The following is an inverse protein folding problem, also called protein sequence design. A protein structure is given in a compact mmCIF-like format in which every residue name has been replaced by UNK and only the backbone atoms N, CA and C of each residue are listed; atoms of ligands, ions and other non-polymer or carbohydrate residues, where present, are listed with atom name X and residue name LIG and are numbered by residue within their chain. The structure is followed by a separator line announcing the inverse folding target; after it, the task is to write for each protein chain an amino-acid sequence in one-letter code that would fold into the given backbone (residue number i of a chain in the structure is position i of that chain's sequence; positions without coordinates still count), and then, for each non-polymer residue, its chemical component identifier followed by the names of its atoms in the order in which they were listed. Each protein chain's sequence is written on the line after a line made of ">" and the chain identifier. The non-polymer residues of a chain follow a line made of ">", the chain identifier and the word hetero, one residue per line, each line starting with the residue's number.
data_IF_795626934730
#
_entry.id   IF_795626934730
#
_cell.length_a   1.000
_cell.length_b   1.000
_cell.length_c   1.000
_cell.angle_alpha   90.00
_cell.angle_beta   90.00
_cell.angle_gamma   90.00
#
_symmetry.space_group_name_H-M   'P 1'
#
loop_
_entity.id
_entity.type
_entity.pdbx_description
1 polymer ?
#
# COMPACT_ATOMS: atom_id res chain seq x y z
N UNK A 1 31.01 109.62 -27.72
CA UNK A 1 32.10 108.75 -26.63
C UNK A 1 30.72 108.31 -25.49
N UNK A 2 30.77 107.08 -25.37
CA UNK A 2 30.12 106.13 -24.60
C UNK A 2 28.28 105.77 -24.47
N UNK A 3 27.79 104.59 -24.70
CA UNK A 3 28.56 102.58 -24.28
C UNK A 3 26.82 102.27 -24.63
N UNK A 4 26.81 101.78 -25.64
CA UNK A 4 25.94 100.73 -25.21
C UNK A 4 25.86 99.44 -24.14
N UNK A 5 25.27 99.07 -23.33
CA UNK A 5 25.00 97.71 -22.62
C UNK A 5 23.98 96.91 -23.16
N UNK A 6 24.97 96.10 -23.45
CA UNK A 6 24.12 94.75 -24.41
C UNK A 6 24.30 93.73 -23.08
N UNK A 7 22.99 93.45 -22.44
CA UNK A 7 23.02 92.31 -21.66
C UNK A 7 22.53 90.90 -22.22
N UNK A 8 23.99 90.07 -22.74
CA UNK A 8 24.12 88.74 -22.93
C UNK A 8 23.62 87.76 -21.82
N UNK A 9 22.34 87.35 -21.88
CA UNK A 9 22.09 86.22 -20.95
C UNK A 9 22.35 84.88 -21.51
N UNK A 10 24.05 84.69 -20.88
CA UNK A 10 24.26 83.13 -20.57
C UNK A 10 23.26 81.78 -20.02
N UNK A 11 22.27 81.36 -21.08
CA UNK A 11 21.53 80.21 -20.59
C UNK A 11 22.74 79.16 -20.72
N UNK A 12 23.44 78.80 -19.65
CA UNK A 12 23.99 77.70 -19.23
C UNK A 12 23.35 76.18 -19.30
N UNK A 13 23.20 75.65 -20.28
CA UNK A 13 22.32 74.26 -20.25
C UNK A 13 22.98 73.08 -19.36
N UNK A 14 22.63 72.74 -18.06
CA UNK A 14 23.37 71.92 -17.16
C UNK A 14 22.41 70.83 -17.83
N UNK A 15 22.95 70.03 -18.88
CA UNK A 15 22.80 68.15 -19.06
C UNK A 15 23.16 67.72 -17.53
N UNK A 16 22.30 67.51 -16.96
CA UNK A 16 21.97 66.25 -15.78
C UNK A 16 22.15 65.04 -16.57
N UNK A 17 23.27 64.53 -16.40
CA UNK A 17 23.10 63.00 -16.84
C UNK A 17 22.67 62.76 -15.22
N UNK A 18 21.12 62.00 -15.89
CA UNK A 18 21.12 60.96 -15.05
C UNK A 18 21.62 59.76 -15.09
N UNK A 19 22.70 59.50 -14.10
CA UNK A 19 22.78 58.13 -14.21
C UNK A 19 21.81 57.26 -13.64
N UNK A 20 20.83 55.96 -14.25
CA UNK A 20 20.13 54.96 -13.62
C UNK A 20 20.87 54.64 -12.67
N UNK A 21 20.29 54.84 -11.54
CA UNK A 21 21.19 54.22 -9.79
C UNK A 21 21.11 52.71 -10.71
N UNK A 22 22.38 52.00 -10.78
CA UNK A 22 22.86 50.49 -10.84
C UNK A 22 21.96 49.97 -9.87
N UNK A 23 21.27 49.26 -10.25
CA UNK A 23 20.47 48.39 -9.21
C UNK A 23 21.62 47.35 -8.36
N UNK A 24 21.26 47.07 -7.57
CA UNK A 24 22.03 46.29 -6.30
C UNK A 24 21.16 44.83 -6.28
N UNK A 25 21.89 44.21 -6.29
CA UNK A 25 21.18 42.27 -6.52
C UNK A 25 20.98 42.37 -4.20
N UNK A 26 20.30 41.92 -4.47
CA UNK A 26 20.03 41.32 -2.72
C UNK A 26 20.14 39.88 -2.76
N UNK A 27 20.58 39.59 -1.06
CA UNK A 27 20.90 38.27 -0.99
C UNK A 27 21.95 37.54 -1.39
N UNK A 28 22.55 35.85 -0.44
CA UNK A 28 23.35 35.76 -0.43
C UNK A 28 24.05 34.60 -1.06
N UNK A 29 22.78 33.85 -2.07
CA UNK A 29 23.21 32.88 -2.79
C UNK A 29 23.32 31.33 -2.02
N UNK A 30 23.01 31.54 -0.79
CA UNK A 30 23.73 30.47 -0.07
C UNK A 30 22.68 30.21 1.36
N UNK A 31 21.95 31.12 1.73
CA UNK A 31 20.85 30.59 2.42
C UNK A 31 19.55 29.72 2.10
N UNK A 32 19.20 28.64 2.85
CA UNK A 32 18.78 28.15 2.63
C UNK A 32 17.03 28.53 3.55
N UNK A 33 15.88 28.66 2.75
CA UNK A 33 14.53 29.03 3.50
C UNK A 33 14.33 28.25 4.14
N UNK A 34 13.21 28.17 5.41
CA UNK A 34 12.54 27.56 6.27
C UNK A 34 11.47 27.48 6.18
N UNK A 35 10.95 26.96 7.17
CA UNK A 35 9.38 27.01 6.97
C UNK A 35 8.45 27.40 6.23
N UNK A 36 8.58 25.71 5.32
CA UNK A 36 8.32 26.12 4.33
C UNK A 36 8.08 26.63 2.80
N UNK A 37 8.82 27.87 2.99
CA UNK A 37 9.26 28.69 2.43
C UNK A 37 10.61 29.17 1.77
N UNK A 38 10.58 28.32 0.59
CA UNK A 38 11.49 28.37 -0.52
C UNK A 38 12.03 30.05 -0.43
N UNK A 39 13.34 29.92 -0.82
CA UNK A 39 14.82 31.17 -1.51
C UNK A 39 14.85 30.88 -2.92
N UNK A 40 14.36 31.74 -3.88
CA UNK A 40 14.65 31.10 -5.59
C UNK A 40 15.61 32.45 -5.49
N UNK A 41 17.24 32.25 -5.79
CA UNK A 41 17.77 32.64 -6.58
C UNK A 41 18.05 32.87 -7.97
N UNK A 42 17.53 34.30 -8.15
CA UNK A 42 17.74 34.22 -9.71
C UNK A 42 18.54 34.74 -10.15
N UNK A 43 19.07 34.10 -11.45
CA UNK A 43 20.32 34.99 -12.34
C UNK A 43 19.61 34.89 -13.62
N UNK A 44 20.46 36.22 -14.19
CA UNK A 44 19.61 36.38 -15.80
C UNK A 44 20.63 36.03 -17.08
N UNK A 45 20.82 34.70 -16.83
CA UNK A 45 21.55 33.61 -17.67
C UNK A 45 21.11 31.88 -17.14
N UNK A 46 20.87 31.40 -18.15
CA UNK A 46 20.49 29.48 -18.04
C UNK A 46 21.36 29.02 -17.19
N UNK A 47 22.43 29.32 -16.63
CA UNK A 47 23.68 28.71 -16.09
C UNK A 47 24.41 29.22 -14.89
N UNK A 48 23.16 29.64 -14.24
CA UNK A 48 23.19 30.02 -13.09
C UNK A 48 24.49 31.21 -12.83
N UNK A 49 24.48 32.48 -13.93
CA UNK A 49 25.43 33.32 -14.24
C UNK A 49 24.73 34.52 -13.95
N UNK A 50 25.47 35.60 -13.11
CA UNK A 50 24.72 36.98 -13.66
C UNK A 50 23.75 37.28 -12.75
N UNK A 51 23.73 36.78 -11.27
CA UNK A 51 23.06 36.65 -10.12
C UNK A 51 22.13 38.29 -9.96
N UNK A 52 20.67 38.44 -10.16
CA UNK A 52 19.82 39.50 -10.03
C UNK A 52 19.42 39.84 -8.76
N UNK A 53 19.44 38.77 -7.80
CA UNK A 53 18.67 39.20 -6.75
C UNK A 53 17.76 37.18 -6.26
N UNK A 54 16.64 37.67 -5.37
CA UNK A 54 15.84 36.42 -5.15
C UNK A 54 14.34 36.60 -4.47
N UNK A 55 13.91 35.62 -4.91
CA UNK A 55 12.44 35.33 -5.15
C UNK A 55 11.70 34.35 -4.09
N UNK A 56 10.67 34.70 -2.73
CA UNK A 56 10.11 33.75 -2.20
C UNK A 56 8.93 32.85 -2.64
N UNK A 57 9.18 31.66 -2.34
CA UNK A 57 7.92 30.69 -3.13
C UNK A 57 7.26 29.40 -2.41
N UNK A 58 6.28 29.49 -2.28
CA UNK A 58 5.93 28.44 -0.88
C UNK A 58 5.11 29.35 0.31
N UNK A 59 4.23 29.08 1.03
CA UNK A 59 3.95 29.55 2.38
C UNK A 59 4.56 28.91 3.90
N UNK A 60 4.05 29.63 5.09
CA UNK A 60 4.68 29.02 6.37
C UNK A 60 3.61 27.74 6.29
N UNK A 61 3.85 26.57 6.27
CA UNK A 61 3.79 25.27 6.31
C UNK A 61 3.21 24.75 5.26
N UNK A 62 3.31 25.24 4.22
CA UNK A 62 2.95 24.67 2.62
C UNK A 62 4.08 25.06 1.89
N UNK A 63 5.00 24.18 1.26
CA UNK A 63 6.23 24.40 0.57
C UNK A 63 5.67 24.11 -1.29
N UNK A 64 4.56 24.49 -1.49
CA UNK A 64 3.97 24.24 -2.84
C UNK A 64 3.95 25.36 -3.47
N UNK A 65 4.17 25.63 -4.84
CA UNK A 65 4.41 26.53 -5.39
C UNK A 65 4.45 26.22 -6.77
N UNK A 66 3.54 27.21 -7.40
CA UNK A 66 3.15 27.45 -8.78
C UNK A 66 3.01 28.56 -9.87
N UNK A 67 4.69 28.70 -10.53
CA UNK A 67 5.46 30.16 -10.36
C UNK A 67 5.49 29.95 -12.17
N UNK A 68 5.16 31.23 -12.88
CA UNK A 68 4.85 31.54 -14.15
C UNK A 68 5.26 32.91 -14.69
N UNK A 69 6.20 33.17 -13.67
CA UNK A 69 6.92 34.36 -14.04
C UNK A 69 6.72 35.71 -14.84
N UNK A 70 5.57 35.52 -15.21
CA UNK A 70 4.62 36.33 -16.05
C UNK A 70 4.82 36.08 -17.55
N UNK A 71 5.23 35.03 -17.93
CA UNK A 71 4.81 34.42 -19.25
C UNK A 71 6.09 35.16 -20.09
N UNK A 72 6.16 35.09 -21.28
CA UNK A 72 7.08 35.36 -22.47
C UNK A 72 7.38 36.78 -22.91
N UNK A 73 8.66 37.19 -22.03
CA UNK A 73 9.68 38.65 -22.56
C UNK A 73 9.02 39.26 -21.94
N UNK A 74 8.87 39.42 -20.48
CA UNK A 74 8.55 40.25 -19.36
C UNK A 74 9.64 40.42 -18.60
N UNK A 75 9.68 41.61 -17.77
CA UNK A 75 10.74 41.86 -16.98
C UNK A 75 10.10 41.85 -15.56
N UNK A 76 10.54 40.92 -15.06
CA UNK A 76 9.96 39.32 -13.91
C UNK A 76 11.04 40.41 -12.64
N UNK A 77 9.85 41.03 -11.31
CA UNK A 77 10.88 41.92 -10.35
C UNK A 77 11.42 41.06 -9.42
N UNK A 78 12.39 41.22 -8.60
CA UNK A 78 13.12 40.27 -7.70
C UNK A 78 13.15 41.41 -6.53
N UNK A 79 13.82 40.82 -5.31
CA UNK A 79 14.51 40.77 -4.13
C UNK A 79 15.60 41.66 -4.45
N UNK A 80 16.28 42.81 -5.35
CA UNK A 80 17.12 43.14 -6.21
C UNK A 80 17.13 43.57 -7.30
N UNK A 81 17.64 43.04 -8.66
CA UNK A 81 17.49 43.95 -10.41
C UNK A 81 16.53 42.76 -10.29
N UNK A 82 15.62 43.80 -11.57
CA UNK A 82 14.82 42.60 -12.00
C UNK A 82 15.66 41.72 -13.19
N UNK A 83 14.41 40.76 -13.52
CA UNK A 83 15.42 40.08 -14.81
C UNK A 83 14.51 39.90 -15.54
N UNK A 84 15.20 39.53 -17.14
CA UNK A 84 13.99 39.22 -18.65
C UNK A 84 13.76 37.86 -18.62
N UNK A 85 12.30 37.16 -18.73
CA UNK A 85 11.83 35.85 -18.60
C UNK A 85 12.35 35.29 -20.12
N UNK A 86 12.96 35.90 -20.92
CA UNK A 86 13.36 34.86 -22.26
C UNK A 86 14.42 33.54 -21.92
N UNK A 87 15.47 34.69 -21.31
CA UNK A 87 16.71 33.56 -20.44
C UNK A 87 17.22 33.61 -19.20
N UNK A 88 16.85 33.26 -18.55
CA UNK A 88 17.34 33.31 -16.85
C UNK A 88 17.35 31.87 -16.32
N UNK A 89 17.86 31.61 -15.10
CA UNK A 89 17.41 30.19 -14.04
C UNK A 89 17.39 30.79 -12.70
N UNK A 90 16.58 30.06 -12.32
CA UNK A 90 16.20 29.97 -10.79
C UNK A 90 16.82 28.64 -9.88
N UNK A 91 18.11 28.98 -8.81
CA UNK A 91 18.01 28.02 -8.09
C UNK A 91 17.44 27.86 -6.83
N UNK A 92 15.95 27.65 -6.37
CA UNK A 92 15.46 27.59 -5.29
C UNK A 92 16.40 26.31 -3.78
N UNK A 93 16.26 27.05 -2.73
CA UNK A 93 17.00 26.34 -1.64
C UNK A 93 15.96 26.44 -0.48
N UNK A 94 15.24 25.07 0.07
CA UNK A 94 14.73 24.61 1.12
C UNK A 94 15.24 23.90 2.20
N UNK A 95 15.65 23.98 3.42
CA UNK A 95 16.23 23.32 4.39
C UNK A 95 14.87 23.11 5.27
N UNK A 96 14.62 21.54 5.57
CA UNK A 96 13.20 21.31 6.04
C UNK A 96 13.57 19.87 7.00
N UNK A 97 13.04 19.99 8.11
CA UNK A 97 13.30 18.46 8.59
C UNK A 97 11.74 17.36 8.39
N UNK A 98 12.03 16.51 8.21
CA UNK A 98 10.56 15.68 8.19
C UNK A 98 10.84 14.72 8.54
N UNK A 99 9.53 13.89 9.59
CA UNK A 99 9.85 12.45 10.52
C UNK A 99 9.82 11.37 8.96
N UNK A 100 10.53 10.38 9.36
CA UNK A 100 10.88 9.22 8.59
C UNK A 100 9.69 8.35 7.90
N UNK A 101 9.41 8.74 6.46
CA UNK A 101 8.64 7.99 5.74
C UNK A 101 8.18 8.71 4.17
N UNK A 102 7.09 7.64 3.87
CA UNK A 102 7.54 7.78 2.41
C UNK A 102 7.08 9.26 2.03
N UNK A 103 7.38 9.56 1.29
CA UNK A 103 7.09 11.55 0.61
C UNK A 103 7.20 11.25 -0.91
N UNK A 104 5.57 11.52 -1.62
CA UNK A 104 5.95 12.06 -2.78
C UNK A 104 5.82 13.56 -3.35
N UNK A 105 6.90 13.80 -4.40
CA UNK A 105 7.13 14.86 -4.68
C UNK A 105 7.01 15.00 -6.27
N UNK A 106 6.31 16.06 -6.52
CA UNK A 106 5.84 16.10 -8.16
C UNK A 106 6.86 17.73 -8.39
N UNK A 107 7.33 17.77 -9.61
CA UNK A 107 8.01 18.54 -10.11
C UNK A 107 7.82 18.81 -11.63
N UNK A 108 7.36 19.81 -12.11
CA UNK A 108 7.10 20.28 -13.20
C UNK A 108 7.33 21.24 -13.64
N UNK A 109 8.57 21.45 -15.01
CA UNK A 109 8.48 22.79 -15.78
C UNK A 109 8.81 22.96 -17.00
N UNK A 110 9.12 24.19 -17.38
CA UNK A 110 9.02 24.68 -19.03
C UNK A 110 9.77 25.84 -18.84
N UNK A 111 11.52 25.69 -19.31
CA UNK A 111 12.00 24.57 -19.97
C UNK A 111 12.28 23.31 -18.54
N UNK A 112 13.94 23.80 -18.66
CA UNK A 112 14.56 22.63 -17.91
C UNK A 112 14.29 22.36 -16.36
N UNK A 113 14.62 21.64 -15.66
CA UNK A 113 14.30 20.92 -14.14
C UNK A 113 14.87 20.09 -13.29
N UNK A 114 15.48 20.13 -12.32
CA UNK A 114 16.32 19.11 -11.43
C UNK A 114 16.11 19.28 -9.87
N UNK A 115 15.57 18.58 -9.20
CA UNK A 115 15.70 18.75 -7.85
C UNK A 115 16.99 17.72 -7.02
N UNK A 116 17.26 17.97 -6.27
CA UNK A 116 18.54 17.49 -5.23
C UNK A 116 17.69 17.72 -4.33
N UNK A 117 18.07 16.77 -2.92
CA UNK A 117 17.72 16.59 -1.50
C UNK A 117 18.88 16.27 -0.83
N UNK A 118 19.81 16.19 -1.03
CA UNK A 118 21.08 16.41 -0.26
C UNK A 118 21.77 17.46 -0.28
N UNK A 119 21.50 19.04 -0.98
CA UNK A 119 22.19 19.88 -0.73
C UNK A 119 23.09 19.88 -2.14
N UNK A 120 22.87 19.08 -2.83
CA UNK A 120 22.99 19.32 -4.47
C UNK A 120 24.15 18.24 -5.00
N UNK A 121 24.64 17.38 -4.51
CA UNK A 121 25.38 16.25 -3.88
C UNK A 121 24.33 14.95 -5.38
N UNK A 122 23.04 14.82 -4.90
CA UNK A 122 22.37 13.99 -6.30
C UNK A 122 21.35 14.57 -6.08
N UNK A 123 20.97 13.94 -7.79
CA UNK A 123 19.80 14.69 -8.36
C UNK A 123 18.44 13.60 -8.35
N UNK A 124 17.58 13.66 -7.63
CA UNK A 124 16.40 12.70 -7.51
C UNK A 124 15.39 12.68 -8.47
N UNK A 125 15.41 14.19 -9.22
CA UNK A 125 14.91 14.30 -10.81
C UNK A 125 15.83 15.09 -11.66
N UNK A 126 15.95 14.45 -12.69
CA UNK A 126 17.47 15.89 -13.46
C UNK A 126 16.55 15.69 -14.76
N UNK A 127 15.27 16.42 -15.02
CA UNK A 127 14.83 16.67 -16.13
C UNK A 127 15.66 17.97 -17.40
N UNK A 128 16.56 18.01 -17.26
CA UNK A 128 17.43 19.18 -17.63
C UNK A 128 18.00 19.80 -19.03
N UNK A 129 16.82 19.13 -19.94
CA UNK A 129 16.84 19.49 -21.47
C UNK A 129 16.24 20.26 -21.62
N UNK A 130 16.20 20.93 -23.02
CA UNK A 130 15.12 21.96 -23.36
C UNK A 130 14.19 21.37 -24.27
N UNK A 131 12.61 21.40 -23.24
CA UNK A 131 11.85 20.69 -23.71
C UNK A 131 10.69 21.95 -24.54
N UNK A 132 10.53 22.99 -24.53
CA UNK A 132 9.69 23.85 -25.05
C UNK A 132 8.30 23.34 -25.00
N UNK A 133 8.49 22.43 -23.49
CA UNK A 133 6.70 22.06 -23.62
C UNK A 133 6.70 21.75 -21.68
N UNK A 134 5.54 22.59 -21.42
CA UNK A 134 5.81 22.01 -19.64
C UNK A 134 5.46 20.77 -19.38
N UNK A 135 6.34 19.96 -18.49
CA UNK A 135 6.07 18.58 -18.55
C UNK A 135 6.28 18.46 -16.72
N UNK A 136 5.68 17.09 -16.44
CA UNK A 136 6.19 16.70 -14.85
C UNK A 136 6.56 15.24 -14.56
N UNK A 137 7.34 15.44 -13.89
CA UNK A 137 8.04 14.36 -12.91
C UNK A 137 7.84 13.86 -11.85
N UNK A 138 6.81 12.84 -11.36
CA UNK A 138 6.62 12.73 -9.47
C UNK A 138 7.44 11.53 -9.46
N UNK A 139 7.82 11.53 -8.03
CA UNK A 139 9.38 10.33 -7.52
C UNK A 139 8.39 10.19 -6.18
N UNK A 140 8.48 8.94 -5.77
CA UNK A 140 8.34 8.51 -4.25
C UNK A 140 9.40 8.25 -3.87
N UNK A 141 9.46 8.90 -2.65
CA UNK A 141 10.91 8.80 -1.24
C UNK A 141 10.99 8.40 -0.55
N UNK A 142 11.72 7.62 0.55
CA UNK A 142 12.05 7.42 1.96
C UNK A 142 12.69 8.37 2.37
N UNK A 143 12.04 9.20 3.17
CA UNK A 143 12.96 10.35 3.65
C UNK A 143 12.78 10.61 5.11
N UNK A 144 14.09 11.01 5.71
CA UNK A 144 13.89 11.08 7.42
C UNK A 144 15.11 12.04 7.93
N UNK A 145 14.44 13.12 8.57
CA UNK A 145 15.72 13.93 9.01
C UNK A 145 15.81 15.24 8.24
N UNK A 146 16.96 15.78 8.12
CA UNK A 146 17.06 17.35 7.74
C UNK A 146 17.21 16.94 6.34
N UNK A 147 16.05 17.47 5.13
CA UNK A 147 16.31 17.97 3.78
C UNK A 147 16.88 19.00 3.56
N UNK A 148 18.10 18.73 2.91
CA UNK A 148 18.79 20.28 1.70
C UNK A 148 18.17 19.78 0.47
N UNK A 149 16.77 20.53 0.50
CA UNK A 149 16.40 20.42 -0.92
C UNK A 149 16.93 21.55 -2.06
N UNK A 150 17.51 21.65 -2.80
CA UNK A 150 17.85 22.52 -4.23
C UNK A 150 17.34 21.52 -5.05
N UNK A 151 16.07 23.05 -5.56
CA UNK A 151 15.51 22.65 -7.22
C UNK A 151 16.09 23.72 -8.10
N UNK A 152 16.13 23.52 -8.97
CA UNK A 152 17.03 23.96 -10.27
C UNK A 152 15.77 24.29 -11.32
N UNK A 153 15.78 25.19 -11.92
CA UNK A 153 15.42 25.78 -13.07
C UNK A 153 16.27 26.79 -14.33
N UNK A 154 15.64 26.61 -15.37
CA UNK A 154 16.31 27.30 -16.43
C UNK A 154 14.93 27.45 -17.25
N UNK A 155 15.38 28.78 -18.03
CA UNK A 155 14.04 29.19 -19.01
C UNK A 155 14.71 29.73 -20.40
N UNK A 156 15.01 29.00 -21.32
CA UNK A 156 15.54 29.34 -22.83
C UNK A 156 14.51 29.57 -24.27
N UNK A 157 14.38 30.43 -23.92
CA UNK A 157 13.11 31.40 -24.79
C UNK A 157 11.85 30.59 -24.71
N UNK A 158 10.52 31.72 -24.24
CA UNK A 158 9.06 31.70 -24.47
C UNK A 158 8.50 31.17 -23.02
N UNK A 159 7.55 30.53 -22.84
CA UNK A 159 6.70 30.22 -21.77
C UNK A 159 7.57 29.65 -20.87
N UNK A 160 7.16 30.65 -19.41
CA UNK A 160 8.11 29.72 -18.48
C UNK A 160 6.79 29.70 -17.26
N UNK A 161 7.52 28.17 -16.68
CA UNK A 161 6.60 27.88 -15.10
C UNK A 161 7.75 27.01 -14.87
N UNK A 162 7.55 26.70 -13.44
CA UNK A 162 7.99 25.66 -12.27
C UNK A 162 6.75 25.61 -11.34
N UNK A 163 6.84 24.26 -11.06
CA UNK A 163 5.85 23.84 -10.19
C UNK A 163 6.42 22.42 -9.13
N UNK A 164 5.72 22.69 -7.97
CA UNK A 164 6.72 21.76 -6.98
C UNK A 164 5.58 21.58 -6.28
N UNK A 165 5.55 20.58 -5.62
CA UNK A 165 4.41 19.51 -4.53
C UNK A 165 5.89 18.62 -3.77
N UNK A 166 5.21 18.42 -2.55
CA UNK A 166 5.79 17.90 -1.47
C UNK A 166 4.69 16.91 -0.80
N UNK A 167 4.64 15.59 -0.44
CA UNK A 167 3.41 15.42 0.25
C UNK A 167 3.85 14.05 1.01
N UNK A 168 3.93 13.77 2.11
CA UNK A 168 4.04 12.86 3.33
C UNK A 168 3.21 11.51 2.76
N UNK A 169 3.29 10.31 1.87
CA UNK A 169 1.98 9.48 1.30
C UNK A 169 2.60 8.26 2.30
N UNK A 170 1.41 7.76 2.37
CA UNK A 170 1.42 6.02 2.54
C UNK A 170 1.70 5.47 1.30
N UNK A 171 2.72 4.54 1.21
CA UNK A 171 2.54 3.37 -0.22
C UNK A 171 3.08 2.12 0.95
N UNK A 172 2.54 1.38 0.71
CA UNK A 172 2.64 -0.49 1.21
C UNK A 172 3.88 -1.05 0.43
N UNK A 173 4.31 -1.72 0.44
CA UNK A 173 5.71 -2.27 -0.20
C UNK A 173 5.57 -3.83 0.21
N UNK A 174 4.76 -4.73 0.76
CA UNK A 174 5.12 -6.09 1.08
C UNK A 174 4.85 -6.47 -0.08
N UNK A 175 5.13 -7.88 -0.56
CA UNK A 175 4.79 -8.94 -1.30
C UNK A 175 3.78 -9.43 -1.04
N UNK A 176 2.54 -9.49 -1.73
CA UNK A 176 1.50 -10.06 -1.38
C UNK A 176 1.39 -11.45 -2.34
N UNK A 177 2.27 -11.69 -2.45
CA UNK A 177 2.21 -13.18 -2.89
C UNK A 177 2.63 -14.15 -1.73
N UNK A 178 2.58 -13.62 -0.64
CA UNK A 178 3.70 -14.13 0.51
C UNK A 178 3.05 -15.20 1.15
N UNK A 179 3.01 -16.59 1.16
CA UNK A 179 2.17 -17.11 2.12
C UNK A 179 2.00 -17.24 3.73
N UNK A 180 1.00 -16.92 4.45
CA UNK A 180 1.58 -17.15 5.86
C UNK A 180 2.29 -18.79 6.16
N UNK A 181 2.46 -18.75 7.52
CA UNK A 181 2.85 -19.94 7.88
C UNK A 181 2.44 -20.68 9.67
N UNK A 182 3.03 -21.74 9.80
CA UNK A 182 2.83 -22.11 11.12
C UNK A 182 1.61 -21.61 11.96
N UNK A 183 0.54 -21.93 11.09
CA UNK A 183 -0.80 -21.50 11.31
C UNK A 183 -1.66 -19.75 11.10
N UNK A 184 -0.17 -19.05 11.12
CA UNK A 184 -0.33 -17.77 11.31
C UNK A 184 -0.57 -17.20 9.31
N UNK A 185 -2.31 -16.86 9.29
CA UNK A 185 -2.40 -16.04 7.80
C UNK A 185 -1.36 -15.05 7.23
N UNK A 186 -1.22 -14.54 6.29
CA UNK A 186 -0.99 -13.25 6.23
C UNK A 186 -2.28 -12.51 5.31
N UNK A 187 -2.80 -11.70 5.90
CA UNK A 187 -4.15 -10.89 4.98
C UNK A 187 -3.58 -9.67 4.27
N UNK A 188 -3.87 -9.42 3.07
CA UNK A 188 -3.33 -8.47 2.38
C UNK A 188 -4.31 -7.80 2.27
N UNK A 189 -4.67 -6.32 2.66
CA UNK A 189 -6.09 -5.32 2.89
C UNK A 189 -6.00 -4.41 1.57
N UNK A 190 -6.79 -4.39 1.27
CA UNK A 190 -7.22 -3.32 0.00
C UNK A 190 -8.27 -2.37 -0.13
N UNK A 191 -8.17 -1.27 -0.50
CA UNK A 191 -9.15 -0.08 0.00
C UNK A 191 -10.05 -0.65 -1.65
N UNK A 192 -11.32 -0.62 -1.35
CA UNK A 192 -11.86 -1.28 -2.79
C UNK A 192 -12.66 -2.26 -2.29
N UNK A 193 -13.77 -3.17 -2.82
CA UNK A 193 -14.15 -4.43 -2.58
C UNK A 193 -13.50 -5.39 -3.91
N UNK A 194 -12.91 -4.78 -4.76
CA UNK A 194 -12.62 -6.00 -6.03
C UNK A 194 -10.74 -5.28 -5.88
N UNK A 195 -10.20 -5.60 -4.83
CA UNK A 195 -8.65 -5.34 -4.33
C UNK A 195 -8.22 -4.24 -5.28
N UNK A 196 -8.64 -3.77 -5.07
CA UNK A 196 -8.29 -2.18 -6.30
C UNK A 196 -7.04 -0.95 -6.02
N UNK A 197 -7.04 -1.09 -4.20
CA UNK A 197 -5.88 -0.30 -4.08
C UNK A 197 -5.08 -1.10 -2.46
N UNK A 198 -4.23 -1.63 -2.80
CA UNK A 198 -3.12 -2.12 -1.81
C UNK A 198 -3.18 -1.20 -0.23
N UNK A 199 -3.21 -1.52 0.58
CA UNK A 199 -3.30 -0.23 1.67
C UNK A 199 -1.95 -0.83 2.83
N UNK A 200 -1.91 -2.91 2.82
CA UNK A 200 -0.99 -3.25 3.82
C UNK A 200 -1.19 -4.86 3.81
N UNK A 201 -0.79 -5.26 5.10
CA UNK A 201 -0.82 -6.81 5.74
C UNK A 201 -1.25 -6.63 6.98
N UNK A 202 -2.14 -7.82 7.38
CA UNK A 202 -2.43 -7.90 8.83
C UNK A 202 -2.30 -9.51 9.19
N UNK A 203 -1.92 -9.79 10.16
CA UNK A 203 -1.92 -11.94 10.58
C UNK A 203 -3.28 -12.25 11.53
N UNK A 204 -3.32 -13.24 10.90
CA UNK A 204 -4.77 -13.90 12.27
C UNK A 204 -4.21 -15.34 12.29
N UNK A 205 -4.91 -15.76 13.31
CA UNK A 205 -5.35 -17.23 13.62
C UNK A 205 -3.39 -16.93 14.74
N UNK A 206 -3.02 -18.05 15.32
CA UNK A 206 -2.04 -18.40 16.42
C UNK A 206 -0.98 -19.71 15.89
N UNK A 207 -0.11 -19.72 16.64
CA UNK A 207 1.14 -20.65 16.59
C UNK A 207 0.22 -22.23 16.08
N UNK A 208 -1.02 -22.32 17.25
CA UNK A 208 -1.46 -23.72 17.06
C UNK A 208 -2.36 -23.78 16.09
N UNK A 209 -3.38 -22.83 16.03
CA UNK A 209 -4.54 -23.20 15.40
C UNK A 209 -4.86 -21.57 14.39
N UNK A 210 -4.98 -22.30 13.14
CA UNK A 210 -5.50 -20.91 11.83
C UNK A 210 -6.62 -20.44 11.86
N UNK A 211 -7.69 -21.09 13.22
CA UNK A 211 -8.55 -20.38 12.97
C UNK A 211 -8.80 -19.20 13.34
N UNK A 212 -9.68 -17.60 13.19
CA UNK A 212 -9.68 -17.16 13.32
C UNK A 212 -10.87 -16.33 13.44
N UNK A 213 -11.67 -15.08 14.35
CA UNK A 213 -12.54 -14.20 14.15
C UNK A 213 -11.98 -12.77 14.04
N UNK A 214 -12.37 -11.94 13.00
CA UNK A 214 -12.28 -10.76 12.46
C UNK A 214 -12.90 -9.75 12.39
N UNK A 215 -12.94 -9.00 13.67
CA UNK A 215 -14.23 -8.30 13.52
C UNK A 215 -14.16 -6.49 12.33
N UNK A 216 -12.87 -6.54 12.46
CA UNK A 216 -12.16 -4.93 11.91
C UNK A 216 -12.83 -3.60 12.75
N UNK A 217 -12.85 -3.84 13.47
CA UNK A 217 -13.59 -2.72 14.77
C UNK A 217 -14.71 -1.76 14.17
N UNK A 218 -15.91 -2.55 13.38
CA UNK A 218 -16.85 -2.34 13.34
C UNK A 218 -16.92 -1.31 12.05
N UNK A 219 -17.77 -0.85 11.99
CA UNK A 219 -18.67 0.41 10.64
C UNK A 219 -17.35 1.80 10.88
N UNK A 220 -17.03 1.95 9.59
CA UNK A 220 -16.36 3.64 9.34
C UNK A 220 -15.73 3.85 10.55
N UNK A 221 -14.58 2.70 10.91
CA UNK A 221 -13.46 2.97 11.44
C UNK A 221 -12.16 3.29 11.14
N UNK A 222 -11.10 3.85 11.73
CA UNK A 222 -9.93 3.73 11.17
C UNK A 222 -9.29 2.66 11.75
N UNK A 223 -8.92 1.44 10.47
CA UNK A 223 -8.21 -0.05 11.05
C UNK A 223 -6.65 0.28 10.32
N UNK A 224 -6.05 -0.01 11.32
CA UNK A 224 -4.30 0.09 11.07
C UNK A 224 -4.04 -1.18 10.15
N UNK A 225 -3.26 -1.14 9.35
CA UNK A 225 -2.47 -1.81 9.02
C UNK A 225 -0.80 -2.18 9.07
N UNK A 226 -0.11 -2.92 8.27
CA UNK A 226 1.37 -2.79 8.47
C UNK A 226 1.63 -1.48 8.00
N UNK A 227 1.16 -1.07 6.99
CA UNK A 227 1.39 -0.27 5.94
C UNK A 227 0.71 1.16 6.35
N UNK A 228 -0.69 1.38 5.11
CA UNK A 228 -1.54 2.28 5.09
C UNK A 228 -2.97 1.58 6.08
N UNK A 229 -3.59 2.58 7.01
CA UNK A 229 -5.04 2.51 7.19
C UNK A 229 -6.07 2.71 6.41
N UNK A 230 -7.13 2.05 6.73
CA UNK A 230 -8.02 1.84 5.72
C UNK A 230 -9.13 2.57 6.46
N UNK A 231 -10.75 3.11 6.14
CA UNK A 231 -11.56 3.02 6.83
C UNK A 231 -12.28 1.96 6.62
N UNK A 232 -13.37 1.41 7.47
CA UNK A 232 -13.84 -0.13 7.26
C UNK A 232 -15.08 -0.36 6.70
N UNK A 233 -14.93 0.48 5.87
CA UNK A 233 -16.01 0.52 4.56
C UNK A 233 -15.72 0.43 3.50
N UNK A 234 -16.08 -0.41 2.39
CA UNK A 234 -15.90 -0.47 0.85
C UNK A 234 -14.14 -1.09 0.74
N UNK A 235 -13.66 -2.25 1.28
CA UNK A 235 -12.60 -2.54 1.42
C UNK A 235 -12.79 -4.31 1.58
N UNK A 236 -11.41 -5.02 1.17
CA UNK A 236 -11.35 -5.76 0.83
C UNK A 236 -9.88 -7.03 1.38
N UNK A 237 -10.03 -8.50 1.60
CA UNK A 237 -9.11 -8.76 2.21
C UNK A 237 -8.60 -10.35 1.51
N UNK A 238 -7.38 -10.57 1.16
CA UNK A 238 -6.66 -11.61 0.52
C UNK A 238 -5.85 -11.89 1.63
N UNK A 239 -6.63 -13.33 2.44
CA UNK A 239 -5.76 -14.05 3.40
C UNK A 239 -4.67 -15.15 2.40
N UNK A 240 -3.85 -15.15 3.02
CA UNK A 240 -3.03 -16.33 2.20
C UNK A 240 -2.07 -17.15 3.40
N UNK A 241 -2.31 -18.66 3.45
CA UNK A 241 -1.50 -19.56 4.26
C UNK A 241 -0.94 -20.79 3.61
N UNK A 242 0.29 -21.23 3.71
CA UNK A 242 0.41 -22.47 3.46
C UNK A 242 0.61 -23.38 4.27
N UNK A 243 -0.04 -24.71 4.17
CA UNK A 243 -0.19 -25.69 5.29
C UNK A 243 -0.16 -26.70 4.72
N UNK A 244 0.70 -27.51 5.60
CA UNK A 244 0.88 -28.99 5.54
C UNK A 244 -0.35 -29.89 6.22
N UNK A 245 -1.06 -30.83 5.62
CA UNK A 245 -1.71 -31.47 6.00
C UNK A 245 -1.43 -32.61 5.88
N UNK A 246 -2.06 -33.84 7.13
CA UNK A 246 -1.58 -35.46 6.79
C UNK A 246 -2.51 -35.78 5.96
N UNK A 247 -2.94 -37.03 5.92
CA UNK A 247 -4.28 -37.38 4.76
C UNK A 247 -5.59 -37.88 5.90
N UNK A 248 -6.65 -37.35 5.90
CA UNK A 248 -7.77 -37.42 6.19
C UNK A 248 -8.74 -36.51 5.85
N UNK A 249 -10.30 -36.85 6.65
CA UNK A 249 -11.58 -36.38 6.19
C UNK A 249 -10.75 -34.92 6.82
N UNK A 250 -11.49 -33.76 6.40
CA UNK A 250 -11.61 -32.12 6.70
C UNK A 250 -12.92 -31.24 6.70
N UNK A 251 -13.24 -30.50 7.67
CA UNK A 251 -14.12 -30.13 7.71
C UNK A 251 -13.68 -28.59 7.41
N UNK A 252 -13.62 -27.51 6.72
CA UNK A 252 -13.63 -26.12 6.12
C UNK A 252 -14.95 -25.31 7.11
N UNK A 253 -14.82 -24.26 7.31
CA UNK A 253 -15.95 -23.23 8.12
C UNK A 253 -15.52 -22.11 7.42
N UNK A 254 -16.34 -21.47 6.96
CA UNK A 254 -15.90 -19.38 6.31
C UNK A 254 -17.20 -18.68 6.65
N UNK A 255 -17.14 -17.50 7.87
CA UNK A 255 -18.55 -17.18 7.52
C UNK A 255 -18.24 -15.68 7.50
N UNK A 256 -19.10 -14.49 6.43
CA UNK A 256 -18.40 -13.22 6.64
C UNK A 256 -19.60 -12.48 6.49
N UNK A 257 -19.63 -11.25 6.85
CA UNK A 257 -20.47 -9.82 6.08
C UNK A 257 -19.33 -9.16 5.60
N UNK A 258 -19.57 -8.18 4.53
CA UNK A 258 -20.15 -9.35 3.37
C UNK A 258 -19.78 -10.80 2.69
N UNK A 259 -19.03 -10.32 1.47
CA UNK A 259 -18.83 -11.61 0.60
C UNK A 259 -17.25 -12.13 0.98
N UNK A 260 -17.38 -13.73 0.55
CA UNK A 260 -15.83 -14.41 0.79
C UNK A 260 -16.18 -15.98 0.28
N UNK A 261 -15.13 -16.23 -0.06
CA UNK A 261 -14.30 -17.39 -0.89
C UNK A 261 -13.63 -18.00 -0.58
N UNK A 262 -13.17 -19.04 -0.79
CA UNK A 262 -12.20 -20.23 0.46
C UNK A 262 -11.64 -21.25 -0.61
N UNK A 263 -10.55 -21.66 -1.03
CA UNK A 263 -9.68 -21.95 -2.09
C UNK A 263 -8.27 -22.85 -1.38
N UNK A 264 -8.48 -23.98 -1.49
CA UNK A 264 -7.33 -25.01 -1.07
C UNK A 264 -5.77 -24.81 -2.18
N UNK A 265 -6.31 -24.07 -3.11
CA UNK A 265 -5.55 -24.53 -4.50
C UNK A 265 -4.66 -23.27 -4.99
N UNK A 266 -4.43 -22.34 -4.03
CA UNK A 266 -3.71 -20.76 -4.07
C UNK A 266 -4.81 -19.85 -5.20
N UNK A 267 -5.76 -20.16 -4.93
CA UNK A 267 -7.25 -19.30 -5.67
C UNK A 267 -7.52 -19.73 -6.98
N UNK A 268 -6.92 -21.13 -7.66
CA UNK A 268 -6.99 -21.54 -8.77
C UNK A 268 -8.55 -22.03 -8.86
N UNK A 269 -9.13 -23.17 -8.26
CA UNK A 269 -10.10 -23.09 -7.55
C UNK A 269 -11.21 -22.64 -6.64
N UNK A 270 -12.63 -22.30 -6.46
CA UNK A 270 -13.10 -22.34 -5.37
C UNK A 270 -14.30 -23.07 -4.45
N UNK A 271 -13.64 -23.84 -3.54
CA UNK A 271 -14.50 -24.56 -3.05
C UNK A 271 -15.50 -24.33 -1.84
N UNK A 272 -15.46 -23.10 -1.72
CA UNK A 272 -16.39 -22.45 -0.89
C UNK A 272 -16.61 -21.05 -1.66
N UNK A 273 -17.77 -20.37 -2.45
CA UNK A 273 -17.77 -19.40 -3.07
C UNK A 273 -19.04 -18.73 -2.74
N UNK A 274 -19.16 -17.62 -2.11
CA UNK A 274 -19.88 -16.68 -1.39
C UNK A 274 -20.23 -15.44 -1.82
N UNK A 275 -19.81 -14.98 -2.96
CA UNK A 275 -19.00 -13.64 -2.99
C UNK A 275 -19.91 -12.63 -3.86
N UNK A 276 -21.12 -12.81 -3.00
CA UNK A 276 -22.24 -11.54 -3.12
C UNK A 276 -22.05 -10.84 -1.67
N UNK A 277 -23.30 -9.56 -1.96
CA UNK A 277 -23.01 -8.76 -0.56
C UNK A 277 -24.36 -9.15 0.07
N UNK A 278 -24.48 -9.62 1.49
CA UNK A 278 -25.30 -9.88 2.55
C UNK A 278 -24.46 -9.90 3.97
N UNK A 279 -25.57 -10.16 4.19
CA UNK A 279 -25.26 -10.13 6.59
C UNK A 279 -24.64 -11.45 6.65
N UNK A 280 -24.06 -11.56 7.59
CA UNK A 280 -23.23 -12.36 8.42
C UNK A 280 -23.95 -14.02 7.90
N UNK A 281 -23.41 -14.55 7.05
CA UNK A 281 -23.08 -15.58 6.73
C UNK A 281 -22.54 -17.04 6.69
N UNK A 282 -22.71 -17.57 6.92
CA UNK A 282 -21.37 -19.19 6.90
C UNK A 282 -21.67 -20.40 5.97
N UNK A 283 -20.81 -21.16 5.37
CA UNK A 283 -20.48 -21.82 4.90
C UNK A 283 -19.59 -22.72 5.32
N UNK A 284 -20.18 -24.29 5.16
CA UNK A 284 -19.11 -25.27 5.16
C UNK A 284 -18.92 -25.95 4.16
N UNK A 285 -17.30 -26.84 3.98
CA UNK A 285 -16.94 -27.55 2.81
C UNK A 285 -15.88 -29.07 3.53
N UNK A 286 -16.72 -29.77 3.28
CA UNK A 286 -16.17 -31.35 3.76
C UNK A 286 -15.19 -31.89 2.87
N UNK A 287 -14.42 -32.36 3.45
CA UNK A 287 -13.26 -33.43 1.98
C UNK A 287 -12.57 -34.01 2.87
N UNK A 288 -12.18 -35.22 1.98
CA UNK A 288 -10.85 -35.65 2.40
C UNK A 288 -9.74 -35.34 1.18
N UNK A 289 -8.50 -35.17 2.15
CA UNK A 289 -7.61 -34.61 1.58
C UNK A 289 -6.38 -35.83 1.68
N UNK A 290 -5.83 -36.08 0.85
CA UNK A 290 -4.68 -36.92 1.11
C UNK A 290 -3.37 -35.79 1.58
N UNK A 291 -2.40 -36.57 2.17
CA UNK A 291 -1.22 -35.71 3.11
C UNK A 291 -0.35 -35.17 1.79
N UNK A 292 -0.23 -33.92 1.88
CA UNK A 292 0.69 -32.60 1.51
C UNK A 292 0.54 -31.10 1.79
N UNK A 293 1.16 -30.62 0.85
CA UNK A 293 1.10 -29.12 1.20
C UNK A 293 -0.14 -28.48 0.47
N UNK A 294 -1.59 -27.57 0.96
CA UNK A 294 -2.19 -26.80 0.49
C UNK A 294 -1.76 -25.77 0.84
N UNK A 295 -1.91 -24.74 -0.18
CA UNK A 295 -2.21 -23.52 -0.43
C UNK A 295 -3.49 -22.46 -0.27
N UNK A 296 -3.68 -22.43 1.28
CA UNK A 296 -5.01 -21.80 1.86
C UNK A 296 -5.22 -20.20 0.95
N UNK A 297 -6.09 -19.87 -0.02
CA UNK A 297 -6.51 -18.77 -0.20
C UNK A 297 -8.45 -18.32 0.22
N UNK A 298 -7.99 -17.23 1.51
CA UNK A 298 -9.69 -16.69 1.93
C UNK A 298 -9.64 -15.32 1.84
N UNK A 299 -10.64 -15.46 0.09
CA UNK A 299 -10.83 -13.88 0.23
C UNK A 299 -11.94 -13.50 0.56
N UNK A 300 -12.41 -11.98 1.25
CA UNK A 300 -13.16 -11.07 1.68
C UNK A 300 -13.54 -9.90 1.21
N UNK A 301 -14.69 -9.76 1.17
CA UNK A 301 -15.19 -7.85 0.74
C UNK A 301 -15.96 -7.55 1.60
N UNK A 302 -16.10 -6.38 2.39
CA UNK A 302 -16.73 -5.36 2.80
C UNK A 302 -17.54 -4.12 2.09
N UNK A 303 -18.42 -4.20 1.63
CA UNK A 303 -19.00 -3.27 0.91
C UNK A 303 -19.80 -1.94 1.64
N UNK A 304 -20.89 -2.29 2.71
CA UNK A 304 -20.64 -1.27 3.66
C UNK A 304 -21.49 -2.02 4.93
N UNK A 305 -21.27 -1.09 6.21
CA UNK A 305 -21.89 -2.10 7.80
C UNK A 305 -21.02 -2.73 8.05
N UNK A 306 -21.48 -4.08 8.91
CA UNK A 306 -20.63 -4.55 9.76
C UNK A 306 -19.75 -5.34 9.48
N UNK A 307 -19.00 -5.62 9.36
CA UNK A 307 -17.65 -6.44 8.92
C UNK A 307 -17.35 -7.31 10.26
N UNK A 308 -17.16 -8.20 9.06
CA UNK A 308 -16.57 -9.69 9.59
C UNK A 308 -16.35 -10.64 9.01
N UNK A 309 -14.87 -11.41 9.22
CA UNK A 309 -14.93 -12.84 8.90
C UNK A 309 -14.53 -13.58 10.21
N UNK A 310 -14.80 -15.55 9.47
CA UNK A 310 -14.29 -15.75 10.61
C UNK A 310 -13.60 -17.38 9.41
N UNK A 311 -12.67 -17.63 10.19
CA UNK A 311 -12.21 -19.16 9.33
C UNK A 311 -12.11 -20.12 10.60
N UNK A 312 -12.55 -21.38 10.25
CA UNK A 312 -12.35 -22.26 11.51
C UNK A 312 -11.78 -24.12 10.31
N UNK A 313 -10.99 -24.62 10.87
CA UNK A 313 -10.95 -26.04 10.41
C UNK A 313 -11.24 -26.80 11.33
N UNK A 314 -11.57 -28.24 10.67
CA UNK A 314 -11.74 -29.16 11.72
C UNK A 314 -11.30 -30.52 11.11
N UNK A 315 -10.51 -31.35 11.83
CA UNK A 315 -9.82 -32.20 11.05
C UNK A 315 -10.74 -33.55 11.37
N UNK A 316 -11.67 -34.28 10.85
CA UNK A 316 -12.86 -35.18 11.29
C UNK A 316 -11.74 -36.10 12.00
N UNK A 317 -11.88 -36.39 12.75
CA UNK A 317 -11.56 -38.34 13.46
C UNK A 317 -12.52 -39.08 12.77
N UNK A 318 -12.17 -39.88 12.48
CA UNK A 318 -13.07 -42.01 12.33
C UNK A 318 -12.08 -41.99 13.48
N UNK A 319 -12.44 -42.45 14.81
CA UNK A 319 -11.90 -43.27 16.33
C UNK A 319 -11.90 -44.58 15.21
N UNK A 320 -10.44 -44.94 15.61
CA UNK A 320 -10.03 -46.54 14.94
C UNK A 320 -10.92 -46.97 16.11
N UNK A 321 -12.01 -48.13 15.39
CA UNK A 321 -12.58 -49.38 15.98
C UNK A 321 -11.04 -50.25 16.23
N UNK A 322 -11.21 -50.86 17.75
CA UNK A 322 -10.05 -51.46 18.38
C UNK A 322 -10.82 -52.85 18.80
N UNK A 323 -10.95 -54.24 17.91
CA UNK A 323 -11.15 -55.32 18.42
C UNK A 323 -10.42 -55.82 19.19
N UNK A 324 -11.11 -55.92 20.93
CA UNK A 324 -10.49 -56.70 22.04
C UNK A 324 -10.48 -58.20 21.57
N UNK A 325 -12.09 -58.43 21.29
CA UNK A 325 -12.14 -59.92 21.32
C UNK A 325 -12.74 -60.30 20.62
N UNK A 326 -12.95 -61.40 19.51
CA UNK A 326 -13.78 -62.04 18.71
C UNK A 326 -13.91 -63.66 18.73
N UNK A 327 -14.87 -64.39 19.54
CA UNK A 327 -14.79 -65.33 19.61
C UNK A 327 -16.30 -66.79 18.84
N UNK A 328 -16.60 -67.00 18.31
CA UNK A 328 -17.56 -68.37 17.64
C UNK A 328 -17.47 -69.28 19.05
N UNK A 329 -18.68 -69.68 19.60
CA UNK A 329 -19.13 -71.24 19.84
C UNK A 329 -19.84 -71.51 19.04
N UNK A 330 -19.95 -72.48 19.03
CA UNK A 330 -21.07 -73.74 18.34
C UNK A 330 -22.04 -74.12 18.84
N UNK A 331 -23.39 -73.68 18.69
CA UNK A 331 -24.46 -73.88 19.73
C UNK A 331 -25.21 -74.93 18.91
N UNK A 332 -26.38 -75.61 19.49
CA UNK A 332 -27.34 -76.53 18.77
C UNK A 332 -28.62 -75.68 17.80
N UNK A 333 -27.79 -75.99 16.81
CA UNK A 333 -28.45 -74.83 15.78
C UNK A 333 -28.13 -73.72 14.78
N UNK A 334 -26.80 -73.43 15.39
CA UNK A 334 -25.76 -72.29 14.67
C UNK A 334 -24.55 -71.85 15.38
N UNK A 335 -24.32 -70.99 14.86
CA UNK A 335 -22.84 -70.36 15.59
C UNK A 335 -23.36 -69.02 16.24
N UNK A 336 -23.07 -68.97 17.84
CA UNK A 336 -23.00 -67.88 18.34
C UNK A 336 -21.69 -66.92 18.59
N UNK A 337 -21.60 -65.93 18.21
CA UNK A 337 -20.56 -64.90 17.95
C UNK A 337 -20.69 -63.93 19.00
N UNK A 338 -19.31 -63.93 19.79
CA UNK A 338 -19.16 -63.03 20.73
C UNK A 338 -17.98 -61.55 20.18
N UNK A 339 -18.42 -60.64 20.99
CA UNK A 339 -16.79 -59.92 20.31
C UNK A 339 -17.50 -58.52 20.89
N UNK A 340 -16.34 -58.02 21.45
CA UNK A 340 -15.68 -56.88 22.26
C UNK A 340 -15.10 -55.69 21.34
N UNK A 341 -15.41 -54.43 21.53
CA UNK A 341 -14.35 -53.02 20.88
C UNK A 341 -13.50 -52.37 21.99
N UNK A 342 -12.91 -51.30 21.37
CA UNK A 342 -12.13 -50.58 22.66
C UNK A 342 -13.59 -49.71 23.39
N UNK A 343 -13.06 -49.63 24.68
CA UNK A 343 -14.59 -48.40 25.09
C UNK A 343 -14.41 -47.40 24.82
N UNK A 344 -13.38 -47.27 24.07
CA UNK A 344 -13.02 -45.87 23.33
C UNK A 344 -13.70 -45.65 21.95
N UNK A 345 -14.46 -46.77 21.27
CA UNK A 345 -14.64 -46.62 20.12
C UNK A 345 -16.38 -46.65 20.32
N UNK A 346 -16.89 -45.89 19.26
CA UNK A 346 -18.15 -45.75 18.87
C UNK A 346 -18.58 -45.72 17.68
N UNK A 347 -19.03 -47.12 17.34
CA UNK A 347 -19.40 -47.89 15.99
C UNK A 347 -20.82 -46.97 15.87
N UNK A 348 -21.57 -46.78 14.96
CA UNK A 348 -23.19 -46.96 14.99
C UNK A 348 -23.69 -48.36 14.95
N UNK A 349 -22.92 -49.16 13.95
CA UNK A 349 -23.34 -50.68 13.91
C UNK A 349 -22.10 -51.40 13.67
N UNK A 350 -22.46 -52.47 13.49
CA UNK A 350 -21.35 -53.89 12.87
C UNK A 350 -22.18 -54.97 11.76
N UNK A 351 -21.42 -54.97 10.80
CA UNK A 351 -21.82 -55.62 9.37
C UNK A 351 -21.38 -56.73 9.60
N UNK A 352 -22.23 -58.07 9.77
CA UNK A 352 -21.58 -59.49 9.75
C UNK A 352 -21.46 -60.06 8.61
N UNK A 353 -20.46 -60.17 8.13
CA UNK A 353 -20.18 -61.25 6.85
C UNK A 353 -19.48 -62.75 7.11
N UNK A 354 -20.01 -63.69 6.77
CA UNK A 354 -19.30 -64.81 6.17
C UNK A 354 -18.95 -65.28 4.93
N UNK A 355 -17.89 -65.68 5.31
CA UNK A 355 -16.77 -66.55 4.04
C UNK A 355 -16.87 -67.77 4.19
N UNK A 356 -16.77 -68.61 2.92
CA UNK A 356 -16.39 -70.43 3.38
C UNK A 356 -14.95 -70.63 3.01
N UNK A 357 -14.65 -69.45 2.02
CA UNK A 357 -12.68 -69.04 1.78
C UNK A 357 -11.83 -68.63 1.87
N UNK A 358 -12.40 -67.23 2.85
CA UNK A 358 -11.82 -66.49 3.89
C UNK A 358 -11.20 -65.70 2.91
N UNK A 359 -12.22 -65.12 1.84
CA UNK A 359 -11.29 -64.62 0.28
C UNK A 359 -12.88 -63.73 0.61
N UNK A 360 -13.95 -64.32 -0.29
CA UNK A 360 -15.35 -63.38 -0.16
C UNK A 360 -16.33 -63.38 0.25
N UNK A 361 -16.76 -62.46 1.22
CA UNK A 361 -17.56 -62.16 2.05
C UNK A 361 -18.81 -62.18 1.52
N UNK A 362 -19.90 -62.35 1.96
CA UNK A 362 -21.15 -61.95 1.72
C UNK A 362 -21.95 -61.50 3.73
N UNK A 363 -22.39 -60.38 3.10
CA UNK A 363 -23.26 -60.26 4.56
C UNK A 363 -24.29 -61.30 4.70
N UNK A 364 -24.57 -60.88 5.84
CA UNK A 364 -25.77 -62.22 6.58
C UNK A 364 -26.61 -61.09 7.36
N UNK A 365 -26.46 -60.13 8.41
CA UNK A 365 -26.75 -59.30 9.13
C UNK A 365 -26.48 -57.46 9.22
N UNK A 366 -26.78 -56.97 10.42
CA UNK A 366 -26.55 -55.89 11.08
C UNK A 366 -26.52 -55.77 12.36
N UNK A 367 -25.98 -55.92 13.20
CA UNK A 367 -26.00 -55.08 14.40
C UNK A 367 -25.75 -54.10 15.16
N UNK A 368 -26.71 -53.05 15.45
CA UNK A 368 -26.91 -52.22 16.00
C UNK A 368 -25.45 -51.78 17.63
N UNK A 369 -24.54 -50.98 17.24
CA UNK A 369 -23.83 -50.83 18.57
C UNK A 369 -24.44 -50.23 19.61
N UNK A 370 -24.48 -51.19 20.82
CA UNK A 370 -25.11 -50.46 22.07
C UNK A 370 -23.79 -50.42 23.01
N UNK A 371 -24.54 -48.78 23.63
CA UNK A 371 -23.17 -48.76 24.45
C UNK A 371 -22.95 -49.51 26.18
N UNK A 372 -24.28 -50.63 25.64
CA UNK A 372 -24.17 -50.95 27.34
C UNK A 372 -23.83 -52.47 27.56
N UNK A 373 -23.73 -53.62 26.57
CA UNK A 373 -23.87 -54.90 26.76
C UNK A 373 -22.11 -55.50 25.72
N UNK A 374 -21.27 -55.90 26.32
CA UNK A 374 -21.00 -57.13 25.94
C UNK A 374 -21.53 -58.01 25.48
N UNK A 375 -21.40 -58.40 24.54
CA UNK A 375 -22.13 -59.93 23.38
C UNK A 375 -21.40 -60.63 23.07
#
# INVERSE_FOLDING_TARGET
>A
MKQLFLSVIAMVAFSTFSHSQSCTPQGDQTTYGTNDVWIGYVYSNIDFTGYVGYVNQGASGNPFFDQNFGGDDVMYPTNGCPVQTETFSVRYKLRRTVPNGTYRVTLAGDDGYRLSLDGGATWVIDQWANSGVYTGTVVDLTLSGTVNAILEYRENTGANRVTFSFGAVCVPSENQATYGTSNIWRGYVYEGTAFNTYKGMVTQGTSTNPAFDQNFGGDNVTYTTSSCPITTENFSVRYRLAKTLPAGSYTFVVGADDGYRFSLDGGATWVINNWTAHSYTSTSYTVNLASGNYNFVLEYYEQNGVNRVTFNTIQNSVLPISLISFTGKQRMGGLQLEWRVSDESNPDYFEIEKSTEGATFRKITTVKASALLSY
#
